data_IF_573723742488
#
_entry.id   IF_573723742488
#
_cell.length_a   1.000
_cell.length_b   1.000
_cell.length_c   1.000
_cell.angle_alpha   90.00
_cell.angle_beta   90.00
_cell.angle_gamma   90.00
#
_symmetry.space_group_name_H-M   'P 1'
#
loop_
_entity.id
_entity.type
_entity.pdbx_description
1 polymer ?
#
# COMPACT_ATOMS: atom_id res chain seq x y z
N UNK A 1 43.07 -5.51 36.81
CA UNK A 1 41.85 -6.64 35.80
C UNK A 1 41.11 -5.74 35.31
N UNK A 2 40.91 -5.41 34.16
CA UNK A 2 39.55 -4.61 34.04
C UNK A 2 38.67 -4.91 32.77
N UNK A 3 37.91 -5.63 33.49
CA UNK A 3 36.77 -6.60 32.42
C UNK A 3 35.89 -4.90 31.61
N UNK A 4 35.89 -5.09 30.19
CA UNK A 4 35.37 -4.35 29.48
C UNK A 4 34.24 -5.14 29.04
N UNK A 5 32.88 -3.78 29.58
CA UNK A 5 31.82 -4.67 29.32
C UNK A 5 31.63 -4.17 27.26
N UNK A 6 31.80 -5.41 26.58
CA UNK A 6 31.34 -4.95 25.58
C UNK A 6 30.25 -5.09 25.37
N UNK A 7 29.29 -3.83 24.83
CA UNK A 7 27.88 -3.41 24.81
C UNK A 7 27.77 -4.34 23.94
N UNK A 8 26.82 -5.76 23.72
CA UNK A 8 26.62 -6.23 22.61
C UNK A 8 25.54 -5.37 21.51
N UNK A 9 26.55 -5.18 20.51
CA UNK A 9 26.13 -4.31 19.42
C UNK A 9 24.68 -5.26 18.70
N UNK A 10 23.75 -4.12 18.63
CA UNK A 10 22.60 -4.30 18.67
C UNK A 10 22.67 -5.65 16.92
N UNK A 11 22.29 -7.26 16.88
CA UNK A 11 23.13 -7.31 15.35
C UNK A 11 21.48 -6.84 14.88
N UNK A 12 21.75 -6.12 13.66
CA UNK A 12 21.40 -5.29 12.88
C UNK A 12 20.65 -6.16 11.80
N UNK A 13 19.14 -6.89 12.17
CA UNK A 13 18.51 -7.61 11.19
C UNK A 13 18.97 -7.40 10.14
N UNK A 14 19.30 -8.36 9.52
CA UNK A 14 19.45 -8.30 8.12
C UNK A 14 18.70 -7.64 7.17
N UNK A 15 19.63 -6.51 7.22
CA UNK A 15 19.04 -5.50 5.84
C UNK A 15 18.77 -6.10 4.65
N UNK A 16 17.37 -6.39 4.37
CA UNK A 16 16.96 -6.49 2.83
C UNK A 16 17.86 -6.05 1.95
N UNK A 17 18.92 -6.58 0.99
CA UNK A 17 20.24 -6.67 0.38
C UNK A 17 19.11 -6.16 -0.90
N UNK A 18 19.54 -4.06 -0.96
CA UNK A 18 18.93 -3.53 -2.26
C UNK A 18 18.64 -4.63 -3.22
N UNK A 19 19.25 -5.38 -3.56
CA UNK A 19 19.01 -5.99 -4.76
C UNK A 19 17.82 -7.24 -4.88
N UNK A 20 17.59 -7.74 -3.79
CA UNK A 20 16.77 -8.25 -3.39
C UNK A 20 15.58 -7.79 -3.52
N UNK A 21 15.60 -6.36 -2.64
CA UNK A 21 13.98 -5.60 -2.65
C UNK A 21 13.93 -5.05 -4.08
N UNK A 22 14.91 -4.89 -4.95
CA UNK A 22 14.52 -4.65 -6.61
C UNK A 22 13.85 -5.79 -7.23
N UNK A 23 14.62 -7.08 -6.72
CA UNK A 23 14.01 -8.20 -7.19
C UNK A 23 12.20 -8.55 -6.94
N UNK A 24 12.25 -8.36 -5.72
CA UNK A 24 10.72 -8.59 -5.49
C UNK A 24 9.65 -7.31 -5.68
N UNK A 25 10.00 -6.01 -6.26
CA UNK A 25 9.13 -5.18 -6.02
C UNK A 25 9.24 -4.99 -8.21
N UNK A 26 9.89 -5.75 -8.56
CA UNK A 26 10.03 -6.17 -10.07
C UNK A 26 8.97 -7.27 -10.37
N UNK A 27 9.18 -8.11 -9.16
CA UNK A 27 8.26 -9.23 -9.30
C UNK A 27 6.65 -9.29 -9.25
N UNK A 28 6.36 -8.15 -8.53
CA UNK A 28 4.82 -7.28 -7.40
C UNK A 28 4.48 -6.63 -9.22
N UNK A 29 5.66 -5.63 -9.52
CA UNK A 29 5.35 -5.42 -10.53
C UNK A 29 4.86 -6.05 -12.10
N UNK A 30 5.22 -7.35 -12.61
CA UNK A 30 5.09 -8.12 -13.41
C UNK A 30 3.80 -8.79 -12.83
N UNK A 31 3.46 -8.75 -11.48
CA UNK A 31 1.90 -9.65 -11.40
C UNK A 31 0.95 -9.20 -11.70
N UNK A 32 1.73 -7.22 -11.56
CA UNK A 32 0.62 -6.30 -11.76
C UNK A 32 0.14 -6.10 -13.18
N UNK A 33 1.05 -6.50 -13.75
CA UNK A 33 0.66 -6.15 -15.40
C UNK A 33 -0.25 -7.49 -15.77
N UNK A 34 -0.16 -8.65 -15.13
CA UNK A 34 -0.82 -9.89 -15.69
C UNK A 34 -2.07 -9.61 -15.51
N UNK A 35 -2.39 -8.78 -13.88
CA UNK A 35 -3.92 -8.70 -13.00
C UNK A 35 -4.45 -7.62 -14.29
N UNK A 36 -3.99 -6.55 -15.27
CA UNK A 36 -4.12 -5.64 -16.23
C UNK A 36 -5.28 -6.59 -16.95
N UNK A 37 -5.01 -7.80 -17.52
CA UNK A 37 -5.58 -8.92 -18.40
C UNK A 37 -6.74 -9.24 -17.98
N UNK A 38 -7.12 -9.36 -16.38
CA UNK A 38 -8.21 -9.97 -15.93
C UNK A 38 -9.52 -8.88 -16.36
N UNK A 39 -10.78 -9.47 -16.31
CA UNK A 39 -12.28 -9.11 -16.50
C UNK A 39 -12.53 -8.70 -15.13
N UNK A 40 -12.66 -7.52 -14.41
CA UNK A 40 -12.69 -7.53 -13.41
C UNK A 40 -13.92 -6.79 -12.69
N UNK A 41 -14.78 -7.79 -11.74
CA UNK A 41 -16.04 -6.21 -11.60
C UNK A 41 -15.93 -5.03 -10.66
N UNK A 42 -16.86 -4.03 -11.71
CA UNK A 42 -16.69 -2.96 -11.63
C UNK A 42 -17.38 -2.26 -10.01
N UNK A 43 -17.35 -2.02 -9.49
CA UNK A 43 -18.36 -1.51 -8.17
C UNK A 43 -17.74 0.10 -7.63
N UNK A 44 -19.53 0.28 -7.05
CA UNK A 44 -19.70 1.92 -7.58
C UNK A 44 -18.82 2.55 -6.56
N UNK A 45 -18.43 1.70 -5.29
CA UNK A 45 -17.15 2.83 -4.30
C UNK A 45 -15.70 2.73 -5.10
N UNK A 46 -15.37 2.60 -6.29
CA UNK A 46 -14.43 3.02 -7.47
C UNK A 46 -14.92 4.34 -7.31
N UNK A 47 -16.02 5.06 -7.09
CA UNK A 47 -16.43 6.19 -7.81
C UNK A 47 -16.22 7.53 -6.22
N UNK A 48 -15.61 7.11 -5.19
CA UNK A 48 -15.51 7.58 -3.95
C UNK A 48 -13.83 7.38 -3.81
N UNK A 49 -12.99 6.65 -4.17
CA UNK A 49 -11.52 7.53 -4.72
C UNK A 49 -11.59 8.53 -5.29
N UNK A 50 -11.17 9.41 -4.64
CA UNK A 50 -10.61 10.79 -5.30
C UNK A 50 -9.00 10.94 -5.17
N UNK A 51 -8.67 10.87 -6.91
CA UNK A 51 -7.60 10.74 -7.41
C UNK A 51 -6.74 12.41 -7.33
N UNK A 52 -7.55 13.04 -7.82
CA UNK A 52 -7.42 14.57 -7.50
C UNK A 52 -7.20 15.33 -5.90
N UNK A 53 -7.22 14.10 -5.09
CA UNK A 53 -7.62 14.23 -3.46
C UNK A 53 -6.12 14.73 -3.21
N UNK A 54 -5.84 16.06 -2.30
CA UNK A 54 -4.09 16.07 -1.50
C UNK A 54 -4.35 15.35 -0.32
N UNK A 55 -5.30 14.76 0.25
CA UNK A 55 -5.26 13.55 1.08
C UNK A 55 -5.52 11.95 0.74
N UNK A 56 -4.60 11.24 1.60
CA UNK A 56 -4.38 9.50 1.49
C UNK A 56 -6.10 9.62 1.33
N UNK A 57 -6.58 8.43 0.13
CA UNK A 57 -7.32 7.74 -0.01
C UNK A 57 -6.94 6.14 0.60
N UNK A 58 -7.95 6.42 2.07
CA UNK A 58 -7.62 5.33 2.63
C UNK A 58 -8.76 3.59 2.45
N UNK A 59 -8.85 2.66 2.14
CA UNK A 59 -9.60 1.97 1.55
C UNK A 59 -9.36 0.61 2.48
N UNK A 60 -10.62 0.38 3.71
CA UNK A 60 -10.90 0.00 4.94
C UNK A 60 -11.91 -1.21 4.26
N UNK A 61 -11.37 -2.32 4.75
CA UNK A 61 -12.77 -3.43 4.73
C UNK A 61 -11.85 -5.24 5.04
N UNK A 62 -12.60 -5.79 5.71
CA UNK A 62 -12.30 -7.00 5.53
C UNK A 62 -11.10 -7.90 4.94
N UNK A 63 -10.48 -9.16 4.91
CA UNK A 63 -9.36 -9.42 4.15
C UNK A 63 -10.29 -9.75 3.02
N UNK A 64 -9.98 -9.85 1.81
CA UNK A 64 -10.84 -10.65 0.85
C UNK A 64 -11.75 -9.81 0.16
N UNK A 65 -11.96 -8.60 0.83
CA UNK A 65 -13.35 -7.62 0.11
C UNK A 65 -13.04 -7.05 -1.19
N UNK A 66 -11.81 -6.86 -1.57
CA UNK A 66 -11.47 -6.70 -3.10
C UNK A 66 -10.98 -5.29 -3.10
N UNK A 67 -10.24 -4.72 -1.61
CA UNK A 67 -9.81 -3.26 -1.67
C UNK A 67 -9.09 -3.30 -2.62
N UNK A 68 -7.87 -4.02 -3.12
CA UNK A 68 -7.02 -4.11 -3.79
C UNK A 68 -6.97 -3.60 -5.60
N UNK A 69 -8.09 -4.69 -5.70
CA UNK A 69 -8.72 -4.48 -7.12
C UNK A 69 -9.46 -3.58 -7.25
N UNK A 70 -9.97 -2.70 -6.14
CA UNK A 70 -10.97 -1.09 -6.57
C UNK A 70 -9.96 -0.35 -6.90
N UNK A 71 -8.85 -0.05 -5.78
CA UNK A 71 -7.79 0.90 -6.08
C UNK A 71 -7.09 0.62 -7.66
N UNK A 72 -6.76 -0.67 -7.99
CA UNK A 72 -6.67 -0.95 -9.42
C UNK A 72 -7.30 -0.51 -10.60
N UNK A 73 -8.40 -1.04 -10.38
CA UNK A 73 -9.43 -0.01 -11.05
C UNK A 73 -9.44 1.07 -11.44
N UNK A 74 -9.60 2.12 -9.90
CA UNK A 74 -9.55 3.46 -10.11
C UNK A 74 -8.58 4.45 -10.78
N UNK A 75 -7.04 3.72 -11.01
CA UNK A 75 -5.66 3.81 -10.87
C UNK A 75 -6.38 3.82 -12.50
N UNK A 76 -6.24 2.72 -12.93
CA UNK A 76 -6.25 2.39 -14.48
C UNK A 76 -7.05 3.48 -15.52
N UNK A 77 -8.84 2.85 -14.99
CA UNK A 77 -9.53 3.81 -15.45
C UNK A 77 -9.42 5.62 -15.52
N UNK A 78 -8.77 5.96 -14.52
CA UNK A 78 -7.97 7.47 -14.82
C UNK A 78 -6.63 7.51 -15.58
N UNK A 79 -6.14 6.31 -16.04
CA UNK A 79 -5.03 6.41 -16.92
C UNK A 79 -3.78 6.90 -16.31
N UNK A 80 -3.55 6.57 -14.70
CA UNK A 80 -2.74 7.93 -14.67
C UNK A 80 -1.27 6.63 -14.21
N UNK A 81 -0.07 7.86 -13.71
CA UNK A 81 1.00 6.75 -13.32
C UNK A 81 1.23 6.33 -12.24
N UNK A 82 1.60 5.37 -11.47
CA UNK A 82 1.51 5.09 -10.38
C UNK A 82 2.31 3.49 -10.15
N UNK A 83 3.37 3.94 -8.62
CA UNK A 83 3.90 2.79 -8.18
C UNK A 83 3.06 1.86 -7.75
N UNK A 84 3.55 0.82 -7.00
CA UNK A 84 2.66 -0.31 -6.39
C UNK A 84 3.36 -0.50 -5.32
N UNK A 85 3.07 -1.30 -4.20
CA UNK A 85 3.41 -2.51 -3.37
C UNK A 85 2.96 -3.00 -2.47
N UNK A 86 2.68 -4.38 -2.59
CA UNK A 86 2.38 -5.34 -1.44
C UNK A 86 2.99 -5.42 -0.25
N UNK A 87 2.61 -5.13 0.61
CA UNK A 87 2.95 -5.22 2.00
C UNK A 87 2.85 -6.57 2.78
N UNK A 88 1.91 -7.26 2.03
CA UNK A 88 1.03 -8.91 2.22
C UNK A 88 1.99 -9.71 1.90
N UNK A 89 3.15 -9.41 1.16
CA UNK A 89 4.61 -10.46 0.31
C UNK A 89 5.28 -10.47 1.75
N UNK A 90 5.64 -12.08 2.07
CA UNK A 90 5.61 -12.87 2.84
C UNK A 90 7.49 -12.63 3.60
N UNK A 91 8.34 -11.71 1.51
CA UNK A 91 9.40 -11.35 1.59
C UNK A 91 9.99 -9.57 1.82
N UNK A 92 8.95 -9.22 2.46
CA UNK A 92 8.72 -7.87 3.13
C UNK A 92 8.52 -7.88 4.74
N UNK A 93 8.09 -9.04 5.05
CA UNK A 93 7.58 -9.51 6.66
C UNK A 93 8.80 -8.60 7.61
N UNK A 94 9.75 -8.10 7.53
CA UNK A 94 11.03 -7.54 8.10
C UNK A 94 11.19 -6.33 7.94
N UNK A 95 10.49 -5.64 6.85
CA UNK A 95 10.36 -4.57 6.42
C UNK A 95 10.13 -3.49 7.83
N UNK A 96 10.72 -2.49 7.69
CA UNK A 96 10.41 -1.02 9.04
C UNK A 96 9.97 -0.16 8.03
N UNK A 97 9.84 0.96 9.00
CA UNK A 97 9.50 1.88 8.53
C UNK A 97 11.14 3.10 7.87
N UNK A 98 11.99 2.67 8.58
CA UNK A 98 13.27 3.60 7.82
C UNK A 98 13.28 2.63 6.72
N UNK A 99 12.95 1.21 6.37
CA UNK A 99 13.42 0.61 5.19
C UNK A 99 12.36 1.21 3.83
N UNK A 100 10.85 1.80 4.02
CA UNK A 100 10.16 2.94 3.48
C UNK A 100 11.08 3.81 2.08
N UNK A 101 12.28 3.94 2.63
CA UNK A 101 13.04 5.08 1.65
C UNK A 101 13.42 4.38 0.67
N UNK A 102 14.32 3.09 1.43
CA UNK A 102 15.24 2.29 0.15
C UNK A 102 13.74 1.85 -0.99
N UNK A 103 12.68 1.12 -0.38
CA UNK A 103 11.66 1.59 -1.40
C UNK A 103 11.43 1.73 -1.99
N UNK A 104 11.26 3.66 -1.68
CA UNK A 104 10.33 4.38 -2.57
C UNK A 104 12.02 4.44 -4.05
N UNK A 105 13.16 4.40 -3.17
CA UNK A 105 14.36 4.66 -4.33
C UNK A 105 14.08 3.50 -5.43
N UNK A 106 13.81 2.30 -4.84
CA UNK A 106 13.20 0.92 -6.17
C UNK A 106 12.50 1.53 -7.10
N UNK A 107 11.19 1.79 -6.42
CA UNK A 107 9.93 2.25 -7.29
C UNK A 107 10.35 3.42 -8.12
N UNK A 108 10.93 4.17 -7.99
CA UNK A 108 11.40 4.93 -9.39
C UNK A 108 12.34 4.51 -10.15
N UNK A 109 13.46 3.66 -10.03
CA UNK A 109 13.85 2.73 -10.70
C UNK A 109 13.47 1.70 -11.98
N UNK A 110 12.44 1.58 -10.41
CA UNK A 110 11.34 0.18 -11.81
C UNK A 110 10.65 1.07 -12.65
N UNK A 111 10.08 2.19 -11.70
CA UNK A 111 9.14 2.79 -12.46
C UNK A 111 8.97 3.98 -13.14
N UNK A 112 10.00 4.51 -13.07
CA UNK A 112 10.45 6.28 -13.35
C UNK A 112 9.67 6.76 -12.28
N UNK A 113 9.31 8.50 -13.04
CA UNK A 113 8.83 9.42 -12.92
C UNK A 113 7.37 9.60 -12.42
N UNK A 114 6.46 8.86 -11.32
CA UNK A 114 5.19 8.61 -11.13
C UNK A 114 4.74 9.98 -9.97
N UNK A 115 3.29 10.00 -9.83
CA UNK A 115 2.88 10.52 -9.10
C UNK A 115 2.05 9.99 -7.99
N UNK A 116 1.83 8.99 -8.36
CA UNK A 116 0.46 8.17 -7.38
C UNK A 116 0.77 7.17 -6.88
N UNK A 117 0.76 7.00 -5.35
CA UNK A 117 1.79 5.57 -4.89
C UNK A 117 0.85 4.99 -4.27
N UNK A 118 0.70 3.61 -4.24
CA UNK A 118 0.01 2.60 -4.33
C UNK A 118 0.30 1.76 -2.94
N UNK A 119 0.12 1.41 -2.39
CA UNK A 119 0.43 1.15 -1.03
C UNK A 119 -0.37 -0.14 -0.18
N UNK A 120 -0.37 -1.14 -0.63
CA UNK A 120 -1.16 -2.23 -0.23
C UNK A 120 -0.94 -3.13 0.96
N UNK A 121 -1.87 -2.93 1.94
CA UNK A 121 -1.54 -3.70 3.33
C UNK A 121 -0.94 -3.29 4.29
N UNK A 122 -0.65 -1.77 3.97
CA UNK A 122 0.42 -0.73 4.76
C UNK A 122 0.41 -0.84 6.28
N UNK A 123 -0.24 -1.46 6.57
CA UNK A 123 -0.74 -1.63 8.27
C UNK A 123 0.43 -2.37 8.61
N UNK A 124 1.49 -3.25 7.64
CA UNK A 124 1.99 -4.39 8.08
C UNK A 124 3.01 -3.80 8.49
N UNK A 125 3.84 -2.53 8.17
CA UNK A 125 4.99 -1.57 8.73
C UNK A 125 4.26 -0.77 9.82
N UNK A 126 4.81 -1.40 11.13
CA UNK A 126 4.80 -0.25 12.14
C UNK A 126 5.41 1.30 11.40
N UNK A 127 4.49 2.39 12.08
CA UNK A 127 5.36 3.62 11.84
C UNK A 127 4.74 4.19 10.46
N UNK A 128 4.15 3.14 9.66
CA UNK A 128 3.83 3.74 8.03
C UNK A 128 3.27 5.09 7.85
N UNK A 129 2.31 5.36 8.79
CA UNK A 129 2.14 6.66 8.87
C UNK A 129 3.06 8.05 8.44
N UNK A 130 3.91 8.02 9.18
CA UNK A 130 4.87 9.02 9.05
C UNK A 130 5.85 8.98 7.42
N UNK A 131 5.49 8.06 6.81
CA UNK A 131 5.95 7.70 5.45
C UNK A 131 5.19 8.66 4.54
N UNK A 132 3.75 8.06 4.65
CA UNK A 132 2.19 8.92 3.98
C UNK A 132 2.49 10.13 4.69
N UNK A 133 2.80 10.71 5.56
CA UNK A 133 2.57 12.00 6.01
C UNK A 133 3.56 12.92 5.51
N UNK A 134 4.84 12.27 4.84
CA UNK A 134 6.00 13.01 4.20
C UNK A 134 5.65 12.60 2.12
N UNK A 135 5.26 11.95 2.48
CA UNK A 135 4.66 11.67 0.55
C UNK A 135 3.99 12.63 0.33
N UNK A 136 2.24 13.25 1.33
CA UNK A 136 1.41 13.51 1.28
C UNK A 136 2.19 15.69 0.85
N UNK A 137 3.35 15.39 1.96
CA UNK A 137 4.04 17.18 2.01
C UNK A 137 4.53 16.96 0.83
N UNK A 138 5.27 15.75 -0.10
CA UNK A 138 5.57 16.15 -1.43
C UNK A 138 5.00 16.18 -2.55
N UNK A 139 3.74 16.58 -2.17
CA UNK A 139 2.29 16.72 -3.14
C UNK A 139 2.32 15.19 -4.21
N UNK A 140 2.49 13.59 -3.72
CA UNK A 140 2.38 12.58 -4.22
C UNK A 140 1.12 12.36 -3.63
N UNK A 141 0.18 11.70 -4.76
CA UNK A 141 -1.33 11.15 -4.76
C UNK A 141 -1.13 9.86 -3.89
N UNK A 142 -1.38 9.90 -2.46
CA UNK A 142 -1.33 8.18 -2.23
C UNK A 142 -2.79 7.68 -2.22
N UNK A 143 -2.56 6.19 -2.14
CA UNK A 143 -3.95 5.20 -1.85
C UNK A 143 -3.34 3.86 -1.28
N UNK A 144 -3.40 4.14 0.17
CA UNK A 144 -3.44 2.66 0.85
C UNK A 144 -4.88 1.61 1.48
N UNK A 145 -4.31 0.81 1.69
CA UNK A 145 -5.48 -0.27 1.59
C UNK A 145 -4.76 -1.00 3.25
N UNK A 146 -6.01 -1.30 3.70
CA UNK A 146 -5.48 -2.57 4.74
C UNK A 146 -7.10 -2.60 5.47
N UNK A 147 -7.05 -3.97 6.06
CA UNK A 147 -8.04 -4.47 7.27
C UNK A 147 -8.28 -3.49 7.94
N UNK A 148 -10.06 -3.89 8.38
CA UNK A 148 -10.44 -2.70 9.76
C UNK A 148 -10.08 -2.71 10.75
N UNK A 149 -9.22 -3.94 11.55
CA UNK A 149 -9.25 -4.43 12.72
C UNK A 149 -7.96 -3.82 13.39
N UNK A 150 -6.64 -3.60 12.32
CA UNK A 150 -5.68 -2.82 12.52
C UNK A 150 -5.14 -1.30 11.86
N UNK A 151 -6.17 -1.10 10.84
CA UNK A 151 -5.96 0.13 10.27
C UNK A 151 -7.33 1.26 11.20
N UNK A 152 -8.75 0.49 11.79
CA UNK A 152 -9.22 1.18 12.90
C UNK A 152 -8.47 1.49 14.43
N UNK A 153 -7.18 1.54 14.20
CA UNK A 153 -6.41 0.96 15.71
C UNK A 153 -6.44 2.99 16.01
N UNK A 154 -6.13 3.55 16.69
CA UNK A 154 -5.69 4.84 17.13
C UNK A 154 -5.12 5.67 16.23
N UNK A 155 -4.26 5.33 15.47
CA UNK A 155 -3.01 5.55 14.81
C UNK A 155 -3.60 6.47 13.53
N UNK A 156 -4.66 5.96 12.70
CA UNK A 156 -5.17 6.91 11.83
C UNK A 156 -5.71 8.24 12.08
N UNK A 157 -7.33 7.75 12.99
CA UNK A 157 -7.35 8.77 13.58
C UNK A 157 -6.76 10.08 14.50
N UNK A 158 -5.35 9.43 14.93
CA UNK A 158 -4.71 10.29 15.74
C UNK A 158 -3.23 11.07 14.73
N UNK A 159 -2.84 10.09 13.80
CA UNK A 159 -1.53 10.50 13.11
C UNK A 159 -1.65 10.94 11.66
N UNK A 160 -3.02 10.63 11.29
CA UNK A 160 -3.49 11.11 9.69
C UNK A 160 -4.65 11.98 10.20
N UNK A 161 -4.66 12.57 11.07
CA UNK A 161 -6.22 13.29 11.36
C UNK A 161 -6.59 14.78 9.82
N UNK A 162 -7.44 14.54 9.58
CA UNK A 162 -7.62 15.98 8.84
C UNK A 162 -6.73 15.07 7.02
N UNK A 163 -6.15 14.84 7.17
CA UNK A 163 -5.26 14.10 6.09
C UNK A 163 -5.43 12.89 5.06
N UNK A 164 -6.49 12.46 5.45
CA UNK A 164 -7.16 11.27 5.35
C UNK A 164 -8.62 10.86 5.10
N UNK A 165 -9.00 9.97 3.66
CA UNK A 165 -10.25 10.13 3.15
C UNK A 165 -10.53 8.66 3.09
N UNK A 166 -11.19 8.18 4.37
CA UNK A 166 -11.46 6.67 4.69
C UNK A 166 -12.54 6.24 3.81
N UNK A 167 -12.37 4.76 2.99
CA UNK A 167 -13.44 4.82 2.21
C UNK A 167 -13.81 3.13 2.34
N UNK A 168 -14.92 2.82 3.24
CA UNK A 168 -15.10 1.22 3.78
C UNK A 168 -15.40 0.76 2.63
N UNK A 169 -15.21 -0.52 2.31
CA UNK A 169 -15.10 -1.80 1.54
C UNK A 169 -15.76 -3.03 1.82
N UNK A 170 -17.46 -3.56 2.30
CA UNK A 170 -17.50 -4.40 2.19
C UNK A 170 -17.48 -5.58 0.81
N UNK A 171 -17.47 -6.81 1.68
CA UNK A 171 -17.30 -8.07 0.97
C UNK A 171 -18.84 -7.54 -0.26
N UNK A 172 -18.99 -9.07 -1.50
CA UNK A 172 -19.67 -8.37 -2.48
C UNK A 172 -20.90 -8.42 -1.74
N UNK A 173 -21.80 -7.62 -2.24
CA UNK A 173 -23.45 -7.56 -1.90
C UNK A 173 -23.97 -9.38 -2.70
N UNK A 174 -25.22 -9.83 -2.03
CA UNK A 174 -25.89 -10.79 -3.26
C UNK A 174 -26.40 -9.82 -4.65
N UNK A 175 -26.40 -8.63 -4.59
CA UNK A 175 -26.72 -8.11 -5.85
C UNK A 175 -25.61 -7.53 -6.47
N UNK A 176 -24.57 -7.60 -6.31
CA UNK A 176 -22.99 -7.61 -7.00
C UNK A 176 -22.90 -9.11 -7.22
N UNK A 177 -22.32 -10.02 -6.83
CA UNK A 177 -22.43 -11.43 -7.32
C UNK A 177 -23.54 -11.74 -8.17
N UNK A 178 -24.86 -11.47 -8.28
CA UNK A 178 -25.79 -11.57 -9.34
C UNK A 178 -25.37 -10.96 -10.44
N UNK A 179 -24.86 -9.81 -10.31
CA UNK A 179 -24.60 -9.32 -11.42
C UNK A 179 -23.29 -9.98 -12.00
N UNK A 180 -21.94 -9.71 -10.97
CA UNK A 180 -21.09 -10.60 -11.77
C UNK A 180 -21.15 -11.93 -12.36
N UNK A 181 -22.13 -12.96 -11.98
CA UNK A 181 -22.66 -14.24 -12.43
C UNK A 181 -23.94 -14.14 -13.54
N UNK A 182 -24.48 -12.77 -14.20
CA UNK A 182 -25.23 -12.62 -15.17
C UNK A 182 -26.22 -13.53 -14.74
N UNK A 183 -27.16 -13.44 -13.03
CA UNK A 183 -27.82 -14.54 -12.72
C UNK A 183 -29.46 -13.45 -12.26
#
# INVERSE_FOLDING_TARGET
>A
MFFSYLCPRKVRAIMLDKRNLEQILSDQQEELEIRRGETLCHRPEEALIDLSSTQAQVVIGVRRSGKSTLCFQALEKAGVKYAYVDFDDERLAKIQAEDLNDILEVLYKIYGDFNYLFLDEIQNIEGWHLFVNRMLRKRMHVIVTGSNAKLLSSDLATHLSGRSKEIPLYPFSFYEYCLMKEV
#
